data_IF_266135921618
#
_entry.id   IF_266135921618
#
_cell.length_a   1.000
_cell.length_b   1.000
_cell.length_c   1.000
_cell.angle_alpha   90.00
_cell.angle_beta   90.00
_cell.angle_gamma   90.00
#
_symmetry.space_group_name_H-M   'P 1'
#
loop_
_entity.id
_entity.type
_entity.pdbx_description
1 polymer ?
#
# COMPACT_ATOMS: atom_id res chain seq x y z
N UNK A 1 -12.69 -10.74 -3.48
CA UNK A 1 -13.00 -10.89 -4.86
C UNK A 1 -11.92 -10.44 -5.25
N UNK A 2 -10.88 -11.31 -6.27
CA UNK A 2 -9.95 -10.75 -7.12
C UNK A 2 -10.40 -9.72 -8.08
N UNK A 3 -10.01 -8.66 -8.31
CA UNK A 3 -10.78 -7.66 -9.55
C UNK A 3 -9.61 -7.81 -10.48
N UNK A 4 -9.65 -8.28 -11.83
CA UNK A 4 -8.27 -8.46 -12.83
C UNK A 4 -9.10 -6.88 -13.21
N UNK A 5 -7.39 -6.32 -13.61
CA UNK A 5 -7.20 -5.02 -13.87
C UNK A 5 -5.81 -4.94 -14.95
N UNK A 6 -5.58 -3.95 -15.70
CA UNK A 6 -5.01 -3.56 -17.02
C UNK A 6 -3.39 -3.51 -16.16
N UNK A 7 -2.51 -4.08 -16.90
CA UNK A 7 -1.02 -3.76 -16.91
C UNK A 7 -1.07 -2.62 -18.22
N UNK A 8 -0.10 -1.70 -17.60
CA UNK A 8 -0.09 -0.84 -18.72
C UNK A 8 1.28 -0.60 -18.72
N UNK A 9 2.15 -0.24 -20.41
CA UNK A 9 3.17 0.20 -20.73
C UNK A 9 3.34 1.50 -20.27
N UNK A 10 5.04 1.55 -19.31
CA UNK A 10 5.22 3.33 -19.00
C UNK A 10 6.55 3.30 -19.20
N UNK A 11 6.93 4.21 -20.36
CA UNK A 11 8.24 4.01 -20.51
C UNK A 11 8.80 2.60 -21.24
N UNK A 12 9.66 2.24 -20.37
CA UNK A 12 10.64 1.13 -20.20
C UNK A 12 9.68 0.10 -19.13
N UNK A 13 9.03 0.50 -18.45
CA UNK A 13 8.27 -0.24 -17.41
C UNK A 13 7.30 -0.33 -17.75
N UNK A 14 6.50 -1.00 -16.67
CA UNK A 14 4.89 -1.57 -16.97
C UNK A 14 4.24 -1.04 -15.14
N UNK A 15 2.89 -0.55 -15.44
CA UNK A 15 2.28 0.05 -14.36
C UNK A 15 0.73 -1.18 -13.98
N UNK A 16 0.23 -1.40 -12.84
CA UNK A 16 -1.02 -2.25 -12.83
C UNK A 16 -1.80 -0.92 -12.46
N UNK A 17 -2.95 -1.11 -13.07
CA UNK A 17 -4.26 -0.03 -12.53
C UNK A 17 -4.71 -1.00 -11.02
N UNK A 18 -4.68 0.48 -9.98
CA UNK A 18 -5.08 0.14 -8.28
C UNK A 18 -6.73 0.76 -8.52
N UNK A 19 -7.96 0.20 -8.54
CA UNK A 19 -9.64 0.71 -8.29
C UNK A 19 -8.65 1.63 -7.33
N UNK A 20 -9.49 3.28 -7.17
CA UNK A 20 -9.49 3.98 -6.19
C UNK A 20 -9.94 3.59 -5.11
N UNK A 21 -11.09 2.80 -4.82
CA UNK A 21 -11.86 1.92 -3.76
C UNK A 21 -11.17 1.36 -2.86
N UNK A 22 -9.84 0.79 -3.61
CA UNK A 22 -9.05 -0.54 -2.89
C UNK A 22 -8.00 0.03 -2.31
N UNK A 23 -7.74 1.28 -2.97
CA UNK A 23 -6.31 1.96 -2.53
C UNK A 23 -6.62 2.99 -1.10
N UNK A 24 -7.80 3.36 -1.14
CA UNK A 24 -9.09 4.12 -0.02
C UNK A 24 -8.84 3.14 1.04
N UNK A 25 -9.13 2.08 0.95
CA UNK A 25 -9.31 0.96 1.93
C UNK A 25 -7.74 0.40 2.76
N UNK A 26 -6.86 0.45 1.90
CA UNK A 26 -5.16 0.55 2.01
C UNK A 26 -4.26 1.63 2.72
N UNK A 27 -5.45 2.50 3.06
CA UNK A 27 -4.90 4.01 3.06
C UNK A 27 -3.97 4.37 2.67
N UNK A 28 -3.31 4.05 0.98
CA UNK A 28 -2.41 4.37 0.04
C UNK A 28 -2.87 5.66 -0.56
N UNK A 29 -1.91 6.67 -0.46
CA UNK A 29 -2.26 7.67 -1.55
C UNK A 29 -1.33 7.56 -2.84
N UNK A 30 -1.66 8.28 -4.19
CA UNK A 30 -1.35 8.36 -5.00
C UNK A 30 0.11 9.07 -4.83
N UNK A 31 1.58 8.92 -5.14
CA UNK A 31 2.94 9.59 -5.09
C UNK A 31 3.45 8.95 -3.61
N UNK A 32 2.86 8.24 -2.92
CA UNK A 32 2.87 7.67 -1.81
C UNK A 32 4.28 6.44 -2.26
N UNK A 33 6.08 6.31 -2.10
CA UNK A 33 6.78 5.14 -2.00
C UNK A 33 5.89 3.94 -1.41
N UNK A 34 5.94 3.24 -1.89
CA UNK A 34 5.61 1.57 -1.55
C UNK A 34 6.58 0.64 -1.83
N UNK A 35 6.87 -0.48 -1.26
CA UNK A 35 7.42 -1.64 -0.94
C UNK A 35 6.87 -2.58 -1.66
N UNK A 36 7.57 -3.14 -2.90
CA UNK A 36 7.36 -4.14 -3.84
C UNK A 36 7.95 -5.26 -3.61
N UNK A 37 7.60 -6.50 -3.46
CA UNK A 37 8.13 -7.80 -3.51
C UNK A 37 7.73 -8.48 -4.63
N UNK A 38 8.44 -9.28 -4.62
CA UNK A 38 8.20 -10.68 -5.66
C UNK A 38 8.39 -12.02 -4.98
N UNK A 39 7.60 -12.71 -5.08
CA UNK A 39 7.29 -14.21 -4.76
C UNK A 39 7.29 -14.64 -5.87
N UNK A 40 8.51 -15.30 -6.48
CA UNK A 40 8.83 -15.77 -7.66
C UNK A 40 7.96 -17.31 -7.83
N UNK A 41 8.21 -17.97 -6.24
CA UNK A 41 7.81 -19.40 -6.65
C UNK A 41 6.19 -19.28 -6.40
N UNK A 42 5.88 -18.04 -6.12
CA UNK A 42 3.99 -18.44 -6.17
C UNK A 42 3.57 -16.91 -7.23
N UNK A 43 4.29 -16.88 -7.54
CA UNK A 43 4.27 -15.69 -9.08
C UNK A 43 3.43 -14.74 -8.16
N UNK A 44 3.60 -14.22 -7.63
CA UNK A 44 2.74 -13.02 -7.07
C UNK A 44 4.10 -12.09 -6.96
N UNK A 45 3.26 -10.53 -7.12
CA UNK A 45 3.58 -9.40 -6.74
C UNK A 45 3.05 -8.72 -5.61
N UNK A 46 3.94 -8.15 -4.46
CA UNK A 46 3.19 -8.02 -3.49
C UNK A 46 3.79 -6.55 -3.14
N UNK A 47 2.28 -5.94 -3.12
CA UNK A 47 2.39 -4.71 -2.82
C UNK A 47 1.69 -3.96 -1.34
N UNK A 48 2.97 -3.15 -0.19
CA UNK A 48 2.88 -3.16 0.90
C UNK A 48 3.81 -1.82 1.02
N UNK A 49 2.40 -0.73 1.89
CA UNK A 49 3.08 0.53 2.38
C UNK A 49 4.21 -0.14 3.63
N UNK A 50 5.56 1.33 3.17
CA UNK A 50 6.53 0.64 3.77
C UNK A 50 6.38 0.65 5.64
N UNK A 51 5.06 2.37 5.88
CA UNK A 51 4.72 2.49 7.10
C UNK A 51 4.19 1.25 7.47
N UNK A 52 4.32 1.00 9.07
CA UNK A 52 3.10 0.62 9.67
C UNK A 52 2.34 1.36 9.97
N UNK A 53 0.66 0.53 9.57
CA UNK A 53 -0.13 1.46 9.77
C UNK A 53 -0.26 1.93 11.49
N UNK A 54 -0.21 2.96 11.65
CA UNK A 54 -0.05 3.66 12.74
C UNK A 54 -1.66 3.65 13.75
N UNK A 55 -2.17 2.10 14.56
CA UNK A 55 -3.11 2.30 14.97
C UNK A 55 -3.57 4.06 15.32
N UNK A 56 -4.71 4.44 15.21
CA UNK A 56 -4.89 5.71 15.85
C UNK A 56 -5.12 5.45 16.91
N UNK A 57 -5.52 4.82 17.58
CA UNK A 57 -5.75 4.29 19.38
C UNK A 57 -4.52 4.41 20.04
N UNK A 58 -3.11 3.67 19.20
CA UNK A 58 -1.96 3.61 19.63
C UNK A 58 -1.35 5.00 20.02
N UNK A 59 -1.35 6.09 18.41
CA UNK A 59 -0.92 7.17 18.95
C UNK A 59 -1.53 7.94 19.43
N UNK A 60 -2.86 8.40 19.73
CA UNK A 60 -3.81 8.88 21.01
C UNK A 60 -3.18 8.29 22.17
N UNK A 61 -3.04 7.15 22.75
CA UNK A 61 -2.17 6.73 23.59
C UNK A 61 -1.04 7.39 24.16
N UNK A 62 -0.01 7.14 22.84
CA UNK A 62 0.95 7.94 22.86
C UNK A 62 1.75 9.17 23.05
N UNK A 63 0.28 9.82 22.52
CA UNK A 63 0.62 11.29 22.58
C UNK A 63 -0.04 11.60 23.54
N UNK A 64 -0.84 10.89 24.71
CA UNK A 64 -1.16 11.35 26.14
C UNK A 64 -0.37 10.89 26.91
N UNK A 65 0.94 9.73 26.74
CA UNK A 65 1.35 9.27 27.71
C UNK A 65 3.01 10.48 27.83
N UNK A 66 3.77 10.74 26.37
CA UNK A 66 4.49 11.87 26.14
C UNK A 66 4.15 12.95 26.36
N UNK A 67 2.74 13.79 26.47
CA UNK A 67 2.90 15.46 27.05
C UNK A 67 2.63 15.28 28.59
N UNK A 68 2.73 14.20 29.57
CA UNK A 68 2.80 14.16 30.70
C UNK A 68 4.29 14.52 31.48
#
# INVERSE_FOLDING_TARGET
MATIQKAIKVGSSVAVVIPKKSLKALGIKPGVPLALEIDEKNRLLVVSHPAPIANAELLDWTGRFIKR
#
